data_IF_602931466705
#
_entry.id   IF_602931466705
#
_cell.length_a   1.000
_cell.length_b   1.000
_cell.length_c   1.000
_cell.angle_alpha   90.00
_cell.angle_beta   90.00
_cell.angle_gamma   90.00
#
_symmetry.space_group_name_H-M   'P 1'
#
loop_
_entity.id
_entity.type
_entity.pdbx_description
1 polymer ?
#
# COMPACT_ATOMS: atom_id res chain seq x y z
N UNK A 1 -11.77 -10.57 29.32
CA UNK A 1 -11.68 -10.51 28.09
C UNK A 1 -12.55 -9.23 27.48
N UNK A 2 -12.43 -8.56 26.99
CA UNK A 2 -13.51 -7.77 26.10
C UNK A 2 -14.00 -8.44 24.97
N UNK A 3 -15.53 -9.18 24.96
CA UNK A 3 -15.82 -9.62 23.66
C UNK A 3 -16.03 -8.81 22.97
N UNK A 4 -15.58 -8.60 21.62
CA UNK A 4 -16.20 -7.97 20.23
C UNK A 4 -17.36 -7.92 20.41
N UNK A 5 -18.46 -6.95 20.21
CA UNK A 5 -19.32 -6.67 19.84
C UNK A 5 -20.07 -5.80 18.80
N UNK A 6 -20.45 -6.85 17.44
CA UNK A 6 -20.95 -5.53 16.38
C UNK A 6 -21.66 -4.90 17.03
N UNK A 7 -21.59 -3.33 16.78
CA UNK A 7 -22.37 -2.50 16.61
C UNK A 7 -23.09 -2.19 15.94
N UNK A 8 -23.34 -2.46 14.60
CA UNK A 8 -24.21 -1.76 14.07
C UNK A 8 -24.35 -0.15 13.36
N UNK A 9 -23.31 -0.05 13.80
CA UNK A 9 -23.28 1.97 13.88
C UNK A 9 -22.83 2.35 12.55
N UNK A 10 -23.32 3.10 11.36
CA UNK A 10 -22.34 3.59 10.25
C UNK A 10 -21.65 4.72 11.09
N UNK A 11 -20.37 4.17 11.46
CA UNK A 11 -19.39 5.24 11.48
C UNK A 11 -19.02 6.49 10.79
N UNK A 12 -19.31 7.69 11.21
CA UNK A 12 -18.75 8.83 10.48
C UNK A 12 -17.26 9.06 10.50
N UNK A 13 -16.79 8.38 9.50
CA UNK A 13 -15.30 8.24 9.70
C UNK A 13 -14.59 9.68 9.04
N UNK A 14 -13.87 10.10 10.23
CA UNK A 14 -12.65 11.49 10.46
C UNK A 14 -11.88 10.72 9.02
N UNK A 15 -11.18 12.20 8.68
CA UNK A 15 -10.25 12.16 7.48
C UNK A 15 -8.96 10.77 8.05
N UNK A 16 -8.65 10.33 6.88
CA UNK A 16 -7.43 9.32 7.23
C UNK A 16 -6.06 9.70 7.91
N UNK A 17 -5.62 11.28 7.20
CA UNK A 17 -4.84 12.03 7.23
C UNK A 17 -4.53 12.71 9.32
N UNK A 18 -5.89 12.58 9.33
CA UNK A 18 -5.97 13.10 10.96
C UNK A 18 -5.51 11.61 11.55
N UNK A 19 -5.03 10.76 11.60
CA UNK A 19 -4.43 9.87 12.71
C UNK A 19 -3.12 9.95 12.71
N UNK A 20 -2.45 9.76 13.54
CA UNK A 20 -0.81 9.39 14.00
C UNK A 20 -0.46 8.07 13.06
N UNK A 21 0.79 8.68 12.66
CA UNK A 21 1.52 7.79 12.59
C UNK A 21 1.22 6.30 13.33
N UNK A 22 1.39 5.32 13.02
CA UNK A 22 1.13 4.00 13.52
C UNK A 22 2.71 3.92 14.01
N UNK A 23 2.80 3.33 15.58
CA UNK A 23 4.03 3.18 16.64
C UNK A 23 4.34 2.19 15.74
N UNK A 24 5.94 1.53 15.58
CA UNK A 24 6.19 0.36 15.27
C UNK A 24 7.47 -0.36 16.88
N UNK A 25 7.42 0.66 17.45
CA UNK A 25 8.59 0.05 18.12
C UNK A 25 8.32 -0.92 19.42
N UNK A 26 6.51 -0.75 19.29
CA UNK A 26 6.50 -2.01 20.48
C UNK A 26 6.46 -3.01 19.72
N UNK A 27 6.68 -3.40 18.48
CA UNK A 27 6.79 -4.99 18.11
C UNK A 27 8.22 -5.35 17.45
N UNK A 28 9.33 -4.02 18.21
CA UNK A 28 10.57 -4.45 17.57
C UNK A 28 10.97 -4.85 16.67
N UNK A 29 10.15 -3.79 15.74
CA UNK A 29 10.36 -4.00 14.34
C UNK A 29 11.91 -3.92 13.55
N UNK A 30 12.60 -3.21 14.57
CA UNK A 30 14.19 -2.89 13.96
C UNK A 30 15.30 -4.16 13.99
N UNK A 31 14.95 -4.83 14.87
CA UNK A 31 15.28 -6.28 15.13
C UNK A 31 14.53 -7.34 14.04
N UNK A 32 12.98 -7.22 13.35
CA UNK A 32 12.30 -8.00 12.92
C UNK A 32 12.87 -7.41 11.75
N UNK A 33 13.39 -6.39 11.11
CA UNK A 33 14.26 -5.71 9.71
C UNK A 33 15.43 -6.08 9.36
N UNK A 34 15.70 -6.36 10.86
CA UNK A 34 17.47 -6.72 10.96
C UNK A 34 17.97 -8.55 10.82
N UNK A 35 16.84 -8.99 11.49
CA UNK A 35 16.78 -10.33 11.76
C UNK A 35 16.02 -11.34 10.42
N UNK A 36 14.96 -11.26 10.67
CA UNK A 36 13.64 -11.67 10.13
C UNK A 36 13.34 -11.43 8.43
N UNK A 37 14.41 -10.93 8.39
CA UNK A 37 14.45 -10.53 6.28
C UNK A 37 13.97 -11.93 5.52
N UNK A 38 14.55 -13.19 5.67
CA UNK A 38 14.90 -14.23 5.54
C UNK A 38 13.44 -14.96 5.39
N UNK A 39 12.26 -15.00 6.17
CA UNK A 39 11.45 -15.51 6.78
C UNK A 39 10.09 -15.01 5.96
N UNK A 40 10.63 -13.66 5.22
CA UNK A 40 9.01 -13.21 4.08
C UNK A 40 9.24 -13.31 2.96
N UNK A 41 10.47 -13.95 2.73
CA UNK A 41 11.21 -14.45 1.14
C UNK A 41 10.18 -15.54 0.47
N UNK A 42 9.48 -16.29 1.58
CA UNK A 42 8.88 -17.34 1.10
C UNK A 42 7.41 -17.18 0.27
N UNK A 43 7.40 -15.64 1.10
CA UNK A 43 5.57 -15.31 0.17
C UNK A 43 6.13 -13.93 -0.70
N UNK A 44 6.58 -13.42 -0.37
CA UNK A 44 7.32 -12.83 -1.59
C UNK A 44 8.98 -12.42 -2.16
N UNK A 45 8.89 -12.32 -3.34
CA UNK A 45 10.27 -12.09 -4.21
C UNK A 45 10.00 -10.96 -4.22
N UNK A 46 11.30 -10.38 -3.33
CA UNK A 46 11.71 -8.85 -3.48
C UNK A 46 13.20 -8.71 -4.58
N UNK A 47 13.09 -7.48 -4.71
CA UNK A 47 13.78 -7.16 -6.02
C UNK A 47 15.17 -7.11 -5.57
N UNK A 48 15.42 -6.87 -4.14
CA UNK A 48 16.92 -6.74 -3.28
C UNK A 48 17.50 -7.78 -2.98
N UNK A 49 18.64 -8.40 -2.76
CA UNK A 49 19.46 -9.79 -2.21
C UNK A 49 18.88 -9.64 -0.79
N UNK A 50 18.99 -8.44 0.23
CA UNK A 50 19.23 -8.59 1.62
C UNK A 50 17.85 -7.38 1.67
N UNK A 51 16.81 -7.29 1.67
CA UNK A 51 15.98 -7.43 1.74
C UNK A 51 15.07 -6.80 3.18
N UNK A 52 15.22 -5.61 3.43
CA UNK A 52 14.51 -4.71 4.48
C UNK A 52 12.80 -4.55 4.17
N UNK A 53 12.10 -5.61 4.13
CA UNK A 53 10.26 -5.01 3.85
C UNK A 53 10.19 -4.52 4.79
N UNK A 54 9.52 -2.56 4.43
CA UNK A 54 8.17 -2.16 5.69
C UNK A 54 6.94 -2.23 5.08
N UNK A 55 5.98 -2.19 6.29
CA UNK A 55 4.65 -2.34 5.45
C UNK A 55 4.03 -0.90 5.95
N UNK A 56 3.21 0.05 4.82
CA UNK A 56 2.17 0.70 5.18
C UNK A 56 1.23 0.52 4.75
N UNK A 57 0.10 1.53 5.32
CA UNK A 57 -1.22 1.37 4.82
C UNK A 57 -1.75 2.96 4.16
N UNK A 58 -2.01 2.90 2.50
CA UNK A 58 -1.76 4.62 2.04
C UNK A 58 -3.37 4.83 2.13
N UNK A 59 -4.20 3.63 1.82
CA UNK A 59 -5.60 3.61 1.96
C UNK A 59 -6.28 3.10 2.52
N UNK A 60 -7.91 2.95 2.80
CA UNK A 60 -8.42 1.40 3.70
C UNK A 60 -10.30 1.86 2.70
N UNK A 61 -10.25 0.50 2.44
CA UNK A 61 -11.40 -0.26 1.98
C UNK A 61 -11.12 -0.19 0.21
N UNK A 62 -12.13 -0.60 -0.03
CA UNK A 62 -12.60 -0.70 -2.06
C UNK A 62 -13.48 -0.31 -2.45
N UNK A 63 -14.04 0.46 -3.48
CA UNK A 63 -15.05 0.41 -4.06
C UNK A 63 -16.19 -0.24 -4.52
N UNK A 64 -14.87 -1.34 -5.01
CA UNK A 64 -15.33 -2.27 -5.74
C UNK A 64 -16.36 -3.22 -5.05
N UNK A 65 -17.03 -3.79 -5.21
CA UNK A 65 -18.34 -4.92 -4.62
C UNK A 65 -18.11 -5.96 -5.49
N UNK A 66 -16.92 -6.78 -5.47
CA UNK A 66 -16.76 -7.93 -6.37
C UNK A 66 -17.47 -9.21 -5.05
N UNK A 67 -18.38 -9.99 -5.62
CA UNK A 67 -19.00 -11.12 -5.34
C UNK A 67 -18.12 -12.02 -4.44
N UNK A 68 -16.65 -12.44 -4.88
CA UNK A 68 -16.36 -13.44 -4.36
C UNK A 68 -14.89 -13.16 -3.00
N UNK A 69 -15.18 -11.60 -3.12
CA UNK A 69 -14.29 -10.45 -2.10
C UNK A 69 -14.94 -10.90 -1.08
N UNK A 70 -13.88 -11.09 0.01
CA UNK A 70 -14.12 -11.04 1.56
C UNK A 70 -14.02 -9.63 2.00
N UNK A 71 -13.39 -9.10 1.36
CA UNK A 71 -13.02 -7.06 1.76
C UNK A 71 -14.47 -6.81 0.91
N UNK A 72 -15.54 -7.31 0.62
CA UNK A 72 -16.61 -6.68 0.00
C UNK A 72 -17.82 -5.96 1.67
N UNK A 73 -17.15 -4.99 1.57
CA UNK A 73 -18.21 -4.21 2.38
C UNK A 73 -18.80 -3.15 2.04
N UNK A 74 -20.07 -3.52 1.80
CA UNK A 74 -20.78 -2.59 1.16
C UNK A 74 -21.22 -1.54 2.24
N UNK A 75 -21.10 -0.42 1.44
CA UNK A 75 -21.28 1.46 2.44
C UNK A 75 -20.46 1.48 3.27
N UNK A 76 -19.17 1.27 2.90
CA UNK A 76 -18.25 1.49 3.55
C UNK A 76 -17.25 2.16 2.45
N UNK A 77 -17.04 3.82 2.71
CA UNK A 77 -16.11 4.48 1.42
C UNK A 77 -14.58 4.21 1.65
N UNK A 78 -14.33 3.87 -0.24
CA UNK A 78 -12.97 4.01 -0.15
C UNK A 78 -12.44 5.63 0.56
N UNK A 79 -11.29 5.40 1.37
CA UNK A 79 -10.67 6.29 1.99
C UNK A 79 -9.23 6.16 1.88
N UNK A 80 -8.35 6.98 1.22
CA UNK A 80 -6.96 7.32 0.46
C UNK A 80 -6.75 8.37 1.38
N UNK A 81 -4.93 7.91 2.36
CA UNK A 81 -4.82 9.28 2.57
C UNK A 81 -4.09 9.99 1.35
N UNK A 82 -4.06 11.65 1.97
CA UNK A 82 -3.15 12.36 1.31
C UNK A 82 -1.45 11.83 0.56
N UNK A 83 -0.70 11.93 -0.53
CA UNK A 83 0.27 11.78 -0.66
C UNK A 83 1.27 12.24 -0.14
N UNK A 84 0.92 13.49 0.46
CA UNK A 84 1.86 14.45 1.36
C UNK A 84 2.38 13.55 2.86
N UNK A 85 1.15 13.22 3.32
CA UNK A 85 0.56 12.48 4.52
C UNK A 85 1.44 10.39 4.27
N UNK A 86 1.71 10.17 3.14
CA UNK A 86 2.03 9.26 2.82
C UNK A 86 3.50 9.07 2.96
N UNK A 87 4.09 10.44 2.13
CA UNK A 87 5.54 10.46 1.93
C UNK A 87 5.79 10.68 3.38
N UNK A 88 5.09 11.81 4.43
CA UNK A 88 5.73 12.00 5.52
C UNK A 88 5.89 10.94 6.65
N UNK A 89 5.24 10.08 5.92
CA UNK A 89 5.48 8.56 6.94
C UNK A 89 6.84 7.70 6.40
N UNK A 90 6.42 7.46 5.30
CA UNK A 90 8.14 7.10 4.42
C UNK A 90 9.04 7.77 4.64
N UNK A 91 8.82 8.75 5.07
CA UNK A 91 10.29 9.73 5.39
C UNK A 91 10.93 9.09 6.74
N UNK A 92 9.82 9.51 7.88
CA UNK A 92 9.72 9.19 9.17
C UNK A 92 10.53 7.73 9.76
N UNK A 93 9.59 6.43 8.57
CA UNK A 93 9.99 5.38 9.02
C UNK A 93 11.51 4.93 7.93
N UNK A 94 11.77 5.92 7.61
CA UNK A 94 13.02 6.14 6.34
C UNK A 94 14.37 6.07 7.12
N UNK A 95 14.02 7.62 7.83
CA UNK A 95 15.02 8.05 8.83
C UNK A 95 15.18 6.96 9.86
N UNK A 96 14.15 6.23 10.43
CA UNK A 96 14.30 5.45 11.54
C UNK A 96 14.67 4.21 11.58
N UNK A 97 14.42 3.31 10.01
CA UNK A 97 14.55 2.10 10.05
C UNK A 97 15.56 1.55 9.21
N UNK A 98 15.57 2.44 8.03
CA UNK A 98 16.38 2.77 6.65
C UNK A 98 15.83 0.91 6.14
N UNK A 99 14.47 1.02 5.86
CA UNK A 99 14.33 0.02 5.12
C UNK A 99 14.54 0.17 3.61
N UNK A 100 14.45 -1.16 2.81
CA UNK A 100 15.54 -0.64 1.54
C UNK A 100 14.34 -1.66 0.67
N UNK A 101 12.68 -2.10 1.12
CA UNK A 101 11.86 -2.59 0.08
C UNK A 101 10.39 -1.87 1.10
N UNK A 102 9.63 -1.33 0.29
CA UNK A 102 8.76 -0.08 1.10
C UNK A 102 7.17 -1.76 0.18
N UNK A 103 6.54 -1.98 1.08
CA UNK A 103 5.41 -2.74 0.72
C UNK A 103 3.76 -1.74 1.01
N UNK A 104 3.43 -1.20 0.33
CA UNK A 104 1.88 -0.61 0.18
C UNK A 104 0.77 -1.79 0.06
N UNK A 105 -0.09 -2.04 1.70
CA UNK A 105 -0.48 -3.38 1.78
C UNK A 105 -2.00 -2.65 1.47
N UNK A 106 -2.36 -1.83 1.30
CA UNK A 106 -3.74 -1.44 0.14
C UNK A 106 -4.46 -2.52 -0.94
N UNK A 107 -5.61 -2.94 0.07
CA UNK A 107 -7.07 -3.62 -1.13
C UNK A 107 -7.07 -2.74 -2.36
N UNK A 108 -6.83 -1.40 -2.59
CA UNK A 108 -6.36 -0.70 -4.46
C UNK A 108 -5.88 0.51 -3.74
N UNK A 109 -4.71 0.71 -4.44
CA UNK A 109 -3.56 1.89 -3.92
C UNK A 109 -4.36 3.06 -4.84
N UNK A 110 -5.16 2.72 -6.14
CA UNK A 110 -5.66 3.96 -6.52
C UNK A 110 -5.86 4.11 -7.64
N UNK A 111 -5.96 5.46 -8.50
CA UNK A 111 -5.95 5.03 -9.96
C UNK A 111 -4.90 5.61 -10.57
N UNK A 112 -4.99 5.95 -12.07
CA UNK A 112 -3.41 6.52 -12.62
C UNK A 112 -3.12 7.71 -11.97
N UNK A 113 -4.14 8.86 -11.21
CA UNK A 113 -3.73 10.09 -11.01
C UNK A 113 -2.42 10.06 -9.95
N UNK A 114 -2.86 8.83 -8.95
CA UNK A 114 -2.37 8.67 -7.62
C UNK A 114 -0.67 8.02 -8.26
N UNK A 115 -1.01 7.08 -8.98
CA UNK A 115 0.10 6.98 -9.14
C UNK A 115 1.33 7.42 -10.13
N UNK A 116 0.87 8.52 -10.68
CA UNK A 116 2.12 9.32 -11.20
C UNK A 116 2.11 10.14 -9.89
N UNK A 117 1.35 10.62 -8.69
CA UNK A 117 1.82 11.23 -7.83
C UNK A 117 2.78 11.10 -6.84
N UNK A 118 1.91 9.90 -6.30
CA UNK A 118 2.88 9.35 -5.90
C UNK A 118 4.43 8.81 -5.91
N UNK A 119 4.62 8.66 -7.12
CA UNK A 119 5.93 8.13 -7.88
C UNK A 119 6.43 9.43 -8.15
N UNK A 120 6.11 10.53 -8.40
CA UNK A 120 7.02 11.83 -8.47
C UNK A 120 7.24 12.26 -7.54
N UNK A 121 6.73 11.99 -5.97
CA UNK A 121 6.98 12.32 -4.74
C UNK A 121 8.32 11.31 -3.70
N UNK A 122 7.85 10.25 -4.62
CA UNK A 122 8.76 9.38 -4.47
C UNK A 122 10.59 9.55 -5.07
N UNK A 123 10.17 10.03 -6.25
CA UNK A 123 11.58 10.34 -6.55
C UNK A 123 11.88 11.71 -6.20
N UNK A 124 11.19 12.76 -5.99
CA UNK A 124 11.75 14.12 -5.43
C UNK A 124 12.08 13.47 -3.87
N UNK A 125 11.68 12.28 -3.18
CA UNK A 125 12.48 11.66 -1.82
C UNK A 125 13.31 11.21 -1.98
N UNK A 126 13.83 10.45 -3.17
CA UNK A 126 15.26 10.25 -3.58
C UNK A 126 16.21 11.52 -3.53
N UNK A 127 15.70 12.47 -4.97
CA UNK A 127 16.83 13.69 -4.37
C UNK A 127 16.93 14.58 -3.55
N UNK A 128 15.86 14.06 -2.17
CA UNK A 128 16.20 15.41 -1.13
C UNK A 128 16.76 14.68 0.09
N UNK A 129 16.03 13.45 0.00
CA UNK A 129 16.65 12.53 1.57
C UNK A 129 17.06 11.36 1.26
N UNK A 130 18.01 10.72 -0.05
CA UNK A 130 18.30 9.74 -0.69
C UNK A 130 18.21 8.64 -0.28
N UNK A 131 16.87 8.77 -0.45
CA UNK A 131 16.01 6.84 -0.46
C UNK A 131 16.73 6.08 -1.51
N UNK A 132 16.90 5.24 -0.89
CA UNK A 132 17.11 3.95 -1.52
C UNK A 132 15.97 3.02 -1.31
N UNK A 133 14.75 2.48 -1.76
CA UNK A 133 13.90 1.71 -1.26
C UNK A 133 13.27 0.94 -3.16
N UNK A 134 12.85 0.08 -2.88
CA UNK A 134 11.92 -0.42 -3.74
C UNK A 134 10.83 -0.18 -3.58
N UNK A 135 9.97 -0.24 -4.34
CA UNK A 135 8.45 -0.64 -3.70
C UNK A 135 7.45 -1.55 -4.70
N UNK A 136 6.77 -1.83 -3.65
CA UNK A 136 5.37 -2.28 -4.64
C UNK A 136 3.58 -2.16 -4.12
N UNK A 137 2.81 -2.30 -4.70
CA UNK A 137 1.36 -1.99 -4.22
C UNK A 137 0.29 -3.27 -5.14
N UNK A 138 -1.08 -3.13 -4.49
CA UNK A 138 -1.83 -3.84 -5.27
C UNK A 138 -2.79 -3.32 -5.80
N UNK A 139 -3.88 -3.40 -6.86
CA UNK A 139 -4.69 -2.43 -7.65
C UNK A 139 -5.81 -3.18 -7.86
N UNK A 140 -6.49 -2.29 -8.90
CA UNK A 140 -7.70 -3.13 -9.55
C UNK A 140 -7.55 -2.87 -11.19
N UNK A 141 -7.58 -3.78 -11.87
CA UNK A 141 -7.23 -4.06 -13.42
C UNK A 141 -8.43 -2.30 -14.29
N UNK A 142 -9.49 -1.69 -13.24
CA UNK A 142 -9.97 -0.28 -13.83
C UNK A 142 -9.39 0.12 -13.41
N UNK A 143 -8.08 0.52 -12.89
CA UNK A 143 -6.71 2.28 -12.43
C UNK A 143 -6.50 2.41 -13.19
N UNK A 144 -6.86 2.23 -14.72
CA UNK A 144 -6.46 2.44 -16.03
C UNK A 144 -5.07 3.16 -15.82
N UNK A 145 -4.11 2.24 -15.52
CA UNK A 145 -2.78 2.69 -16.14
C UNK A 145 -2.35 2.47 -17.22
N UNK A 146 -1.57 3.27 -18.03
CA UNK A 146 -1.18 3.20 -18.99
C UNK A 146 0.33 3.04 -19.30
N UNK A 147 1.37 2.62 -20.27
CA UNK A 147 2.65 2.89 -20.41
C UNK A 147 3.28 3.70 -19.74
N UNK A 148 3.00 4.96 -19.75
CA UNK A 148 3.71 6.39 -19.18
C UNK A 148 3.58 6.34 -17.70
N UNK A 149 2.35 5.86 -17.74
CA UNK A 149 2.78 6.09 -15.79
C UNK A 149 3.20 4.74 -15.25
N UNK A 150 3.05 3.73 -15.99
CA UNK A 150 3.84 2.44 -15.62
C UNK A 150 5.82 2.53 -15.74
N UNK A 151 6.07 3.05 -16.36
CA UNK A 151 7.46 3.61 -16.78
C UNK A 151 7.95 4.45 -15.76
N UNK A 152 7.05 5.70 -15.31
CA UNK A 152 7.45 6.55 -14.32
C UNK A 152 7.32 6.31 -13.16
N UNK A 153 6.44 5.02 -12.39
CA UNK A 153 5.95 4.20 -11.52
C UNK A 153 7.36 3.28 -10.90
N UNK A 154 8.23 2.70 -12.73
CA UNK A 154 9.56 1.89 -12.52
C UNK A 154 10.58 2.94 -12.34
N UNK A 155 10.36 3.65 -12.59
CA UNK A 155 11.80 4.95 -12.78
C UNK A 155 11.62 5.47 -10.81
N UNK A 156 10.41 5.35 -10.62
CA UNK A 156 10.77 5.80 -8.77
C UNK A 156 10.56 4.30 -8.21
N UNK A 157 11.33 3.46 -8.61
CA UNK A 157 11.55 2.01 -7.96
C UNK A 157 9.93 0.76 -7.90
N UNK A 158 9.16 1.22 -8.53
CA UNK A 158 8.55 0.54 -8.20
C UNK A 158 8.51 -0.89 -8.84
N UNK A 159 8.93 -2.34 -8.55
CA UNK A 159 9.11 -3.18 -9.28
C UNK A 159 8.26 -4.24 -9.29
N UNK A 160 7.18 -4.27 -8.87
CA UNK A 160 5.65 -5.52 -8.68
C UNK A 160 4.84 -4.39 -8.44
N UNK A 161 3.83 -4.84 -8.97
CA UNK A 161 2.38 -4.21 -8.65
C UNK A 161 1.43 -5.25 -9.06
N UNK A 162 0.23 -6.03 -8.22
CA UNK A 162 -0.09 -6.78 -8.43
C UNK A 162 -1.57 -6.28 -8.77
N UNK A 163 -2.54 -7.01 -9.70
CA UNK A 163 -4.19 -6.72 -9.84
C UNK A 163 -4.74 -8.17 -9.81
N UNK A 164 -6.08 -7.97 -8.91
CA UNK A 164 -7.21 -8.92 -8.87
C UNK A 164 -7.92 -9.10 -10.32
N UNK A 165 -7.28 -10.17 -10.67
CA UNK A 165 -8.21 -10.46 -12.29
C UNK A 165 -9.48 -11.35 -12.20
N UNK A 166 -10.61 -11.29 -11.84
CA UNK A 166 -11.51 -11.85 -11.68
C UNK A 166 -12.20 -12.02 -13.30
N UNK A 167 -12.04 -13.31 -13.48
CA UNK A 167 -12.51 -13.69 -14.65
C UNK A 167 -12.78 -13.22 -16.10
N UNK A 168 -12.15 -13.70 -17.35
CA UNK A 168 -12.85 -13.15 -18.75
C UNK A 168 -13.73 -12.67 -19.05
N UNK A 169 -14.01 -11.96 -19.76
CA UNK A 169 -15.52 -10.64 -20.40
C UNK A 169 -16.67 -11.46 -20.68
N UNK A 170 -16.35 -13.25 -20.95
CA UNK A 170 -17.78 -13.53 -21.57
C UNK A 170 -18.71 -14.40 -20.90
N UNK A 171 -18.02 -14.71 -19.61
CA UNK A 171 -18.79 -15.38 -18.41
C UNK A 171 -18.41 -14.68 -16.68
N UNK A 172 -19.81 -14.14 -16.35
CA UNK A 172 -19.66 -14.47 -14.70
C UNK A 172 -19.76 -13.10 -14.20
N UNK A 173 -19.92 -12.00 -14.49
CA UNK A 173 -20.22 -10.74 -13.75
C UNK A 173 -21.37 -9.61 -14.03
N UNK A 174 -22.37 -10.57 -14.58
CA UNK A 174 -23.67 -9.57 -14.21
C UNK A 174 -24.12 -10.29 -12.36
N UNK A 175 -24.16 -9.53 -11.73
CA UNK A 175 -24.66 -10.18 -10.35
C UNK A 175 -24.87 -8.96 -9.69
#
# INVERSE_FOLDING_TARGET
MKIAKFTGTDYKYRSVDSLPFPDYEPFNIKEMLDEYSVATRHLYKYSRPDARPFNIVASRSCPFTCTFCVHNRRGIPYRARSIENVIEEIRVNYEKYHFNILIILDELFGNKKRLIEFSNSVLEGVEKYGWDFDWMFQTHPNARFDLESLKLAKKAGCYLFSYGWSSSPTASLRG
#
